data_IF_599367206764
#
_entry.id   IF_599367206764
#
_cell.length_a   1.000
_cell.length_b   1.000
_cell.length_c   1.000
_cell.angle_alpha   90.00
_cell.angle_beta   90.00
_cell.angle_gamma   90.00
#
_symmetry.space_group_name_H-M   'P 1'
#
loop_
_entity.id
_entity.type
_entity.pdbx_description
1 polymer ?
#
# COMPACT_ATOMS: atom_id res chain seq x y z
N UNK A 1 -20.91 12.25 15.81
CA UNK A 1 -21.32 11.11 15.00
C UNK A 1 -20.02 11.07 13.91
N UNK A 2 -19.16 9.92 13.66
CA UNK A 2 -18.29 9.81 12.74
C UNK A 2 -19.40 10.22 11.40
N UNK A 3 -18.69 10.18 10.71
CA UNK A 3 -18.61 11.35 9.55
C UNK A 3 -18.59 10.37 8.16
N UNK A 4 -20.08 9.84 7.67
CA UNK A 4 -19.85 8.97 6.27
C UNK A 4 -19.91 9.69 4.95
N UNK A 5 -18.90 9.30 4.34
CA UNK A 5 -18.42 9.83 2.80
C UNK A 5 -19.03 8.98 1.74
N UNK A 6 -18.25 9.38 0.43
CA UNK A 6 -18.94 8.66 -0.70
C UNK A 6 -17.36 7.98 -0.87
N UNK A 7 -17.68 6.80 -1.40
CA UNK A 7 -16.00 6.15 -2.24
C UNK A 7 -15.29 6.98 -3.22
N UNK A 8 -15.96 8.03 -3.86
CA UNK A 8 -15.46 8.69 -4.87
C UNK A 8 -14.96 9.76 -4.07
N UNK A 9 -14.76 10.29 -2.87
CA UNK A 9 -14.07 11.01 -1.53
C UNK A 9 -12.50 10.33 -1.12
N UNK A 10 -12.65 9.45 -1.56
CA UNK A 10 -10.85 8.64 -1.15
C UNK A 10 -10.44 9.22 -2.24
N UNK A 11 -8.69 9.20 -1.71
CA UNK A 11 -7.81 9.80 -2.58
C UNK A 11 -6.80 9.25 -2.16
N UNK A 12 -6.65 8.19 -0.65
CA UNK A 12 -5.14 7.75 -0.48
C UNK A 12 -5.53 6.01 -0.11
N UNK A 13 -4.95 4.75 -0.69
CA UNK A 13 -5.13 3.67 -0.25
C UNK A 13 -3.53 3.11 0.70
N UNK A 14 -4.07 2.81 1.74
CA UNK A 14 -3.12 2.70 2.43
C UNK A 14 -3.28 0.60 2.36
N UNK A 15 -2.38 0.22 2.50
CA UNK A 15 -2.56 -1.51 2.32
C UNK A 15 -1.49 -2.15 3.64
N UNK A 16 -1.87 -2.41 4.51
CA UNK A 16 -0.97 -3.30 5.21
C UNK A 16 -1.15 -4.92 4.82
N UNK A 17 0.28 -5.65 5.13
CA UNK A 17 0.37 -6.81 5.10
C UNK A 17 0.09 -7.31 6.44
N UNK A 18 -0.29 -7.23 7.74
CA UNK A 18 -0.21 -7.80 8.77
C UNK A 18 -1.36 -7.15 10.01
N UNK A 19 -2.11 -7.88 10.49
CA UNK A 19 -3.16 -7.29 11.10
C UNK A 19 -2.44 -6.09 12.36
N UNK A 20 -1.24 -5.91 13.11
CA UNK A 20 -0.60 -4.91 13.71
C UNK A 20 -0.12 -3.85 13.27
N UNK A 21 -0.29 -4.49 11.88
CA UNK A 21 0.25 -2.66 11.10
C UNK A 21 -1.58 -2.24 10.48
N UNK A 22 -2.18 -3.14 10.71
CA UNK A 22 -3.93 -2.55 10.52
C UNK A 22 -4.09 -1.69 11.89
N UNK A 23 -3.94 -2.53 12.64
CA UNK A 23 -4.22 -1.42 14.23
C UNK A 23 -3.80 -0.46 13.85
N UNK A 24 -2.27 -0.30 13.95
CA UNK A 24 -1.62 0.86 14.31
C UNK A 24 -1.79 2.05 13.05
N UNK A 25 -1.90 1.87 11.95
CA UNK A 25 -2.89 2.63 10.57
C UNK A 25 -4.50 2.52 11.37
N UNK A 26 -4.90 2.17 11.40
CA UNK A 26 -6.07 3.12 12.60
C UNK A 26 -5.67 3.68 13.40
N UNK A 27 -5.12 3.65 14.80
CA UNK A 27 -4.56 4.42 15.31
C UNK A 27 -3.95 5.63 14.88
N UNK A 28 -3.51 5.80 13.69
CA UNK A 28 -3.03 6.84 13.04
C UNK A 28 -3.83 7.94 12.48
N UNK A 29 -5.51 7.38 12.25
CA UNK A 29 -6.54 8.24 11.44
C UNK A 29 -6.82 9.70 12.74
N UNK A 30 -6.80 11.07 12.18
CA UNK A 30 -7.24 11.82 12.89
C UNK A 30 -8.50 12.13 13.39
N UNK A 31 -9.68 11.33 12.04
CA UNK A 31 -11.06 11.35 12.01
C UNK A 31 -11.51 9.88 11.88
N UNK A 32 -12.30 8.97 12.13
CA UNK A 32 -12.72 7.85 11.65
C UNK A 32 -13.70 7.84 10.99
N UNK A 33 -14.19 7.42 9.76
CA UNK A 33 -15.57 7.89 8.75
C UNK A 33 -16.06 6.00 9.46
N UNK A 34 -17.83 6.30 9.65
CA UNK A 34 -18.36 5.22 9.19
C UNK A 34 -18.76 4.16 7.93
N UNK A 35 -18.22 3.21 8.53
CA UNK A 35 -18.66 2.21 7.42
C UNK A 35 -19.26 2.60 5.82
N UNK A 36 -19.14 1.82 4.50
CA UNK A 36 -19.62 2.09 3.72
C UNK A 36 -20.49 0.49 3.55
N UNK A 37 -21.47 0.37 2.77
CA UNK A 37 -22.31 -0.47 2.37
C UNK A 37 -20.74 -1.43 1.45
N UNK A 38 -21.30 -3.02 1.85
CA UNK A 38 -20.11 -3.43 1.22
C UNK A 38 -20.41 -4.03 -0.59
N UNK A 39 -19.47 -3.79 -1.16
CA UNK A 39 -19.70 -3.78 -2.95
C UNK A 39 -19.92 -5.23 -3.04
N UNK A 40 -20.34 -6.26 -3.88
CA UNK A 40 -20.74 -7.39 -3.55
C UNK A 40 -19.59 -7.91 -4.81
N UNK A 41 -18.66 -7.33 -5.26
CA UNK A 41 -17.75 -7.35 -6.43
C UNK A 41 -16.04 -7.37 -5.09
N UNK A 42 -16.43 -6.66 -4.02
CA UNK A 42 -15.15 -6.58 -3.13
C UNK A 42 -15.38 -7.19 -1.91
N UNK A 43 -14.43 -8.72 -1.63
CA UNK A 43 -14.55 -8.77 -0.38
C UNK A 43 -13.38 -8.06 0.63
N UNK A 44 -12.88 -7.46 0.40
CA UNK A 44 -11.97 -6.65 1.54
C UNK A 44 -13.11 -5.92 2.68
N UNK A 45 -12.06 -6.01 3.50
CA UNK A 45 -12.93 -4.75 4.74
C UNK A 45 -11.81 -3.96 4.51
N UNK A 46 -12.72 -2.56 4.69
CA UNK A 46 -11.67 -1.39 4.91
C UNK A 46 -12.52 -0.69 6.01
N UNK A 47 -10.81 0.16 6.83
CA UNK A 47 -11.39 1.17 7.50
C UNK A 47 -10.74 2.62 6.61
N UNK A 48 -11.81 3.29 7.59
CA UNK A 48 -12.37 4.50 6.38
C UNK A 48 -11.71 5.97 7.53
N UNK A 49 -11.17 6.93 6.92
CA UNK A 49 -11.13 7.86 7.77
C UNK A 49 -9.92 9.23 7.36
N UNK A 50 -9.46 9.87 7.93
CA UNK A 50 -8.67 11.27 7.29
C UNK A 50 -7.49 11.39 8.11
N UNK A 51 -6.32 11.59 7.19
CA UNK A 51 -4.85 12.14 8.03
C UNK A 51 -4.41 13.40 7.29
N UNK A 52 -4.15 14.15 7.58
CA UNK A 52 -4.10 15.49 7.07
C UNK A 52 -4.57 15.93 6.65
N UNK A 53 -5.90 15.78 6.61
CA UNK A 53 -6.65 16.73 5.91
C UNK A 53 -7.05 15.66 4.48
N UNK A 54 -6.26 14.53 4.00
CA UNK A 54 -7.15 13.66 3.25
C UNK A 54 -7.38 12.44 3.78
N UNK A 55 -8.66 11.65 3.34
CA UNK A 55 -9.42 11.06 3.21
C UNK A 55 -8.57 9.43 2.64
N UNK A 56 -8.52 8.68 3.64
CA UNK A 56 -7.56 7.34 3.42
C UNK A 56 -8.33 6.39 3.33
N UNK A 57 -8.19 5.07 2.81
CA UNK A 57 -9.03 3.76 2.78
C UNK A 57 -8.07 2.88 2.94
N UNK A 58 -8.06 2.43 4.90
CA UNK A 58 -7.13 1.36 5.32
C UNK A 58 -7.60 0.04 5.18
N UNK A 59 -6.38 -1.03 4.95
CA UNK A 59 -7.45 -2.45 4.22
C UNK A 59 -5.63 -3.33 4.56
N UNK A 60 -6.27 -4.71 5.31
CA UNK A 60 -5.23 -5.71 5.36
C UNK A 60 -5.56 -6.81 4.74
N UNK A 61 -4.08 -7.17 4.19
CA UNK A 61 -4.09 -8.07 3.60
C UNK A 61 -4.44 -9.83 4.38
N UNK A 62 -5.32 -10.59 3.29
CA UNK A 62 -6.16 -11.55 4.30
C UNK A 62 -5.24 -12.78 4.93
N UNK A 63 -5.42 -13.18 6.12
CA UNK A 63 -4.75 -13.56 7.26
C UNK A 63 -4.60 -14.85 6.41
N UNK A 64 -3.06 -14.90 6.84
CA UNK A 64 -2.20 -15.99 5.69
C UNK A 64 -1.61 -15.59 4.58
N UNK A 65 -2.44 -14.51 3.79
CA UNK A 65 -2.52 -14.82 2.61
C UNK A 65 -1.08 -13.10 2.41
N UNK A 66 0.25 -13.42 2.78
CA UNK A 66 1.14 -12.23 2.76
C UNK A 66 1.92 -12.42 1.11
N UNK A 67 2.57 -11.50 0.82
CA UNK A 67 3.15 -10.88 -0.52
C UNK A 67 2.67 -10.31 -1.84
N UNK A 68 3.07 -10.52 -2.37
CA UNK A 68 3.51 -9.91 -3.65
C UNK A 68 1.44 -9.92 -4.68
N UNK A 69 1.49 -11.17 -4.80
CA UNK A 69 0.28 -11.16 -5.51
C UNK A 69 -0.69 -11.10 -3.97
N UNK A 70 -1.07 -11.48 -3.32
CA UNK A 70 -2.32 -10.87 -2.31
C UNK A 70 -1.92 -9.39 -2.51
N UNK A 71 -0.93 -8.51 -2.18
CA UNK A 71 -0.94 -7.51 -2.32
C UNK A 71 -1.60 -6.66 -3.51
N UNK A 72 -1.18 -7.47 -4.72
CA UNK A 72 -1.83 -6.69 -6.22
C UNK A 72 -2.82 -6.55 -6.47
N UNK A 73 -3.52 -7.95 -5.77
CA UNK A 73 -5.02 -8.37 -6.03
C UNK A 73 -5.90 -7.61 -5.44
N UNK A 74 -5.40 -6.87 -3.90
CA UNK A 74 -6.10 -6.63 -2.60
C UNK A 74 -6.07 -4.74 -3.16
N UNK A 75 -4.68 -4.48 -4.23
CA UNK A 75 -4.51 -3.00 -4.61
C UNK A 75 -5.62 -2.65 -6.17
N UNK A 76 -5.98 -3.41 -6.70
CA UNK A 76 -6.90 -3.82 -7.92
C UNK A 76 -8.10 -3.56 -7.58
N UNK A 77 -8.40 -4.30 -6.18
CA UNK A 77 -9.87 -4.43 -6.47
C UNK A 77 -10.36 -2.89 -5.40
N UNK A 78 -9.44 -2.25 -4.48
CA UNK A 78 -9.35 -1.01 -3.57
C UNK A 78 -9.59 -0.08 -4.44
N UNK A 79 -8.41 -0.13 -5.84
CA UNK A 79 -8.71 0.96 -6.95
C UNK A 79 -10.34 0.75 -7.67
N UNK A 80 -10.88 -0.38 -7.97
CA UNK A 80 -11.87 -0.42 -8.57
C UNK A 80 -13.24 0.11 -7.91
N UNK A 81 -12.79 -0.23 -6.50
CA UNK A 81 -14.33 0.30 -5.56
C UNK A 81 -14.13 1.40 -5.16
N UNK A 82 -12.93 2.27 -4.98
CA UNK A 82 -12.98 3.40 -4.45
C UNK A 82 -12.00 4.40 -6.06
N UNK A 83 -12.65 4.96 -6.65
CA UNK A 83 -12.69 5.31 -7.78
C UNK A 83 -11.72 6.95 -7.94
N UNK A 84 -11.75 7.69 -6.45
CA UNK A 84 -11.21 8.50 -6.15
C UNK A 84 -9.73 8.79 -5.61
N UNK A 85 -8.99 7.33 -5.74
CA UNK A 85 -7.77 6.61 -5.23
C UNK A 85 -6.53 7.24 -6.47
N UNK A 86 -6.05 8.16 -5.86
CA UNK A 86 -4.53 8.77 -6.87
C UNK A 86 -3.29 7.68 -6.43
N UNK A 87 -2.86 7.43 -5.28
CA UNK A 87 -2.16 6.37 -5.31
C UNK A 87 -2.60 5.35 -3.85
N UNK A 88 -1.74 4.29 -3.79
CA UNK A 88 -1.86 3.29 -2.73
C UNK A 88 -0.60 3.40 -2.74
N UNK A 89 0.15 3.29 -0.92
CA UNK A 89 1.02 2.76 -0.18
C UNK A 89 0.97 1.86 0.35
N UNK A 90 2.24 0.91 0.58
CA UNK A 90 2.29 -0.35 1.21
C UNK A 90 3.14 0.13 2.29
N UNK A 91 2.45 -0.09 4.06
CA UNK A 91 3.15 0.19 4.94
C UNK A 91 2.94 -0.74 5.57
N UNK A 92 4.22 -1.34 6.29
CA UNK A 92 4.50 -2.24 7.12
C UNK A 92 5.81 -2.00 7.87
N UNK A 93 5.85 -2.66 8.52
CA UNK A 93 7.48 -3.21 8.97
C UNK A 93 8.27 -4.50 7.77
N UNK A 94 9.47 -3.76 7.91
CA UNK A 94 10.69 -3.83 6.75
C UNK A 94 11.96 -4.97 7.68
N UNK A 95 12.29 -5.85 7.26
CA UNK A 95 13.58 -6.40 7.90
C UNK A 95 14.87 -5.95 6.67
N UNK A 96 15.79 -4.99 7.77
CA UNK A 96 17.02 -5.03 6.96
C UNK A 96 18.02 -5.90 6.53
N UNK A 97 18.94 -5.95 5.90
CA UNK A 97 19.87 -6.71 5.34
C UNK A 97 21.20 -5.76 5.59
N UNK A 98 22.21 -5.75 6.54
CA UNK A 98 23.52 -4.97 7.19
C UNK A 98 24.77 -4.65 5.63
N UNK A 99 24.31 -5.74 4.54
CA UNK A 99 25.77 -6.02 4.26
C UNK A 99 25.03 -5.73 2.60
N UNK A 100 24.35 -5.58 2.02
CA UNK A 100 23.64 -5.22 0.59
C UNK A 100 23.93 -3.59 0.52
N UNK A 101 25.20 -3.09 -0.43
CA UNK A 101 25.02 -2.29 -0.71
C UNK A 101 23.50 -2.21 -1.98
N UNK A 102 22.72 -1.22 -2.64
CA UNK A 102 21.62 -2.01 -3.48
C UNK A 102 22.75 -1.60 -4.50
N UNK A 103 23.01 -2.81 -5.01
CA UNK A 103 23.88 -2.87 -6.68
C UNK A 103 22.51 -2.80 -7.87
N UNK A 104 22.79 -1.04 -8.49
CA UNK A 104 21.88 -0.68 -9.09
C UNK A 104 21.31 0.87 -9.04
N UNK A 105 20.62 1.45 -10.28
CA UNK A 105 20.59 3.00 -9.71
C UNK A 105 18.86 2.02 -9.66
N UNK A 106 18.65 2.33 -8.48
CA UNK A 106 16.80 1.72 -8.17
C UNK A 106 16.99 2.58 -7.34
N UNK A 107 16.17 4.00 -7.22
CA UNK A 107 15.17 4.53 -6.47
C UNK A 107 13.53 4.07 -6.52
N UNK A 108 13.82 2.69 -6.24
CA UNK A 108 12.54 1.76 -6.60
C UNK A 108 12.19 0.63 -5.74
N UNK A 109 11.79 -0.23 -5.98
CA UNK A 109 11.38 -1.32 -5.36
C UNK A 109 11.93 -2.66 -6.32
N UNK A 110 13.07 -3.40 -5.67
CA UNK A 110 13.49 -4.73 -6.08
C UNK A 110 12.82 -5.61 -5.84
N UNK A 111 12.37 -7.00 -6.78
CA UNK A 111 11.88 -8.08 -6.40
C UNK A 111 12.43 -8.89 -6.29
N UNK A 112 13.56 -9.92 -5.13
CA UNK A 112 14.52 -10.66 -5.47
C UNK A 112 14.20 -12.08 -5.87
N UNK A 113 12.92 -12.42 -5.55
CA UNK A 113 12.59 -13.82 -6.06
C UNK A 113 12.16 -13.72 -7.75
N UNK A 114 11.82 -12.48 -8.48
CA UNK A 114 11.78 -12.79 -9.85
C UNK A 114 12.91 -12.89 -10.66
N UNK A 115 13.50 -13.40 -11.19
CA UNK A 115 14.46 -13.56 -12.15
C UNK A 115 14.38 -14.56 -12.94
N UNK A 116 15.62 -14.70 -13.79
CA UNK A 116 15.69 -16.00 -14.78
C UNK A 116 16.53 -16.92 -14.34
N UNK A 117 16.72 -18.27 -14.67
CA UNK A 117 17.43 -18.62 -14.80
C UNK A 117 18.44 -19.19 -15.80
N UNK A 118 19.49 -18.45 -16.26
CA UNK A 118 20.54 -18.89 -17.04
C UNK A 118 21.40 -19.55 -16.83
N UNK A 119 22.65 -20.70 -17.93
CA UNK A 119 23.68 -21.25 -17.66
C UNK A 119 24.61 -20.76 -16.50
N UNK A 120 24.67 -19.45 -16.14
CA UNK A 120 25.76 -18.42 -15.27
C UNK A 120 24.95 -18.28 -14.16
N UNK A 121 23.67 -18.57 -13.71
CA UNK A 121 23.16 -18.25 -12.36
C UNK A 121 21.26 -17.80 -12.23
N UNK A 122 21.38 -17.37 -12.11
CA UNK A 122 19.72 -16.48 -11.48
C UNK A 122 19.94 -14.81 -11.67
N UNK A 123 19.86 -14.63 -12.90
CA UNK A 123 19.15 -13.15 -13.32
C UNK A 123 18.19 -12.42 -12.66
N UNK A 124 18.47 -11.08 -11.83
CA UNK A 124 16.82 -10.93 -11.21
C UNK A 124 16.62 -9.98 -12.92
N UNK A 125 15.27 -9.95 -12.48
CA UNK A 125 14.40 -9.09 -13.57
C UNK A 125 13.37 -7.82 -13.09
N UNK A 126 12.59 -8.60 -11.96
CA UNK A 126 11.86 -7.44 -11.66
C UNK A 126 12.30 -6.80 -10.42
N UNK A 127 12.11 -4.96 -11.22
CA UNK A 127 12.67 -3.79 -10.56
C UNK A 127 11.11 -3.13 -11.04
N UNK A 128 10.63 -2.29 -9.49
CA UNK A 128 9.59 -1.17 -9.88
C UNK A 128 10.06 0.05 -9.95
N UNK A 129 9.30 0.75 -10.71
CA UNK A 129 10.33 2.46 -10.83
C UNK A 129 9.68 3.09 -10.15
N UNK A 130 10.71 4.62 -9.67
CA UNK A 130 10.46 5.18 -9.04
C UNK A 130 8.69 5.70 -8.28
N UNK A 131 8.53 6.29 -7.33
CA UNK A 131 7.33 6.51 -6.86
C UNK A 131 6.75 7.87 -7.80
N UNK A 132 5.34 7.46 -7.75
CA UNK A 132 4.58 8.73 -8.59
C UNK A 132 4.75 10.37 -8.20
N UNK A 133 5.11 11.22 -9.27
CA UNK A 133 5.82 12.29 -9.47
C UNK A 133 4.83 13.54 -7.93
N UNK A 134 4.08 13.43 -7.50
CA UNK A 134 2.90 13.63 -6.25
C UNK A 134 4.00 13.18 -5.01
N UNK A 135 4.44 12.43 -4.95
CA UNK A 135 5.07 11.28 -3.80
C UNK A 135 6.59 12.11 -3.68
N UNK A 136 7.24 12.78 -4.50
CA UNK A 136 8.79 12.97 -4.46
C UNK A 136 8.95 13.92 -3.93
N UNK A 137 7.77 14.31 -3.70
CA UNK A 137 8.47 15.91 -2.81
C UNK A 137 8.31 15.79 -0.98
N UNK A 138 7.74 14.80 -0.45
CA UNK A 138 7.59 14.42 0.57
C UNK A 138 8.46 13.77 1.39
N UNK A 139 9.42 13.57 0.69
CA UNK A 139 10.40 13.46 2.03
C UNK A 139 11.38 14.75 1.96
N UNK A 140 11.26 16.03 1.45
CA UNK A 140 12.11 16.91 1.17
C UNK A 140 12.03 17.88 2.20
N UNK A 141 10.95 17.93 3.50
CA UNK A 141 10.57 18.74 4.40
C UNK A 141 10.96 18.13 5.88
N UNK A 142 12.00 18.07 6.07
CA UNK A 142 12.50 18.40 7.46
C UNK A 142 13.80 19.16 7.60
N UNK A 143 12.78 20.07 8.39
CA UNK A 143 13.83 21.87 8.65
C UNK A 143 13.19 21.78 10.17
#
# INVERSE_FOLDING_TARGET
MPRRLRRDEYTVGWICALPVELAAAQEMLDEEHNDLERDENDENLYSLGSIGGHNVVIVCLPAGRIGNNPAAAVATQMRATFKGIRFCLMVGIGGGVPSAEPHGISGGVVQYDLGKATPSGFDRTGSLNSPPQILLGAGASSG
#
